data_IF_423325419407
#
_entry.id   IF_423325419407
#
_cell.length_a   1.000
_cell.length_b   1.000
_cell.length_c   1.000
_cell.angle_alpha   90.00
_cell.angle_beta   90.00
_cell.angle_gamma   90.00
#
_symmetry.space_group_name_H-M   'P 1'
#
loop_
_entity.id
_entity.type
_entity.pdbx_description
1 polymer ?
#
# COMPACT_ATOMS: atom_id res chain seq x y z
N UNK A 1 83.13 -45.94 -22.22
CA UNK A 1 82.27 -46.47 -23.79
C UNK A 1 81.31 -46.39 -23.75
N UNK A 2 80.35 -45.01 -23.76
CA UNK A 2 79.07 -45.41 -23.60
C UNK A 2 78.10 -45.57 -24.84
N UNK A 3 77.25 -46.01 -24.87
CA UNK A 3 76.84 -46.19 -26.54
C UNK A 3 75.45 -45.24 -26.29
N UNK A 4 75.68 -44.34 -26.99
CA UNK A 4 74.62 -43.52 -27.69
C UNK A 4 73.51 -44.25 -28.02
N UNK A 5 72.20 -43.90 -27.45
CA UNK A 5 70.86 -44.91 -27.98
C UNK A 5 70.64 -43.51 -28.81
N UNK A 6 70.26 -44.14 -29.94
CA UNK A 6 69.27 -43.29 -31.45
C UNK A 6 68.01 -43.05 -30.91
N UNK A 7 67.42 -41.83 -30.87
CA UNK A 7 65.84 -41.71 -30.67
C UNK A 7 65.15 -42.15 -31.57
N UNK A 8 64.69 -43.07 -30.99
CA UNK A 8 63.13 -43.56 -32.32
C UNK A 8 62.43 -42.35 -32.73
N UNK A 9 61.94 -42.17 -34.21
CA UNK A 9 61.03 -41.21 -34.44
C UNK A 9 60.20 -41.38 -34.84
N UNK A 10 59.14 -41.09 -33.36
CA UNK A 10 57.99 -41.17 -33.02
C UNK A 10 57.02 -40.87 -34.19
N UNK A 11 57.28 -40.51 -35.07
CA UNK A 11 56.71 -39.98 -35.71
C UNK A 11 56.11 -41.36 -37.08
N UNK A 12 56.86 -42.30 -37.09
CA UNK A 12 56.57 -43.21 -38.07
C UNK A 12 55.61 -44.32 -36.89
N UNK A 13 56.10 -44.94 -36.11
CA UNK A 13 55.00 -45.28 -35.14
C UNK A 13 53.68 -44.82 -35.01
N UNK A 14 52.92 -43.61 -35.32
CA UNK A 14 51.22 -43.10 -35.33
C UNK A 14 51.35 -43.48 -36.73
N UNK A 15 51.79 -43.16 -37.92
CA UNK A 15 51.93 -43.43 -39.19
C UNK A 15 51.14 -45.05 -39.29
N UNK A 16 52.16 -46.37 -38.91
CA UNK A 16 51.64 -47.88 -38.45
C UNK A 16 50.70 -48.07 -37.57
N UNK A 17 50.31 -46.91 -36.79
CA UNK A 17 49.22 -47.21 -35.83
C UNK A 17 48.12 -47.11 -36.64
N UNK A 18 47.87 -45.77 -37.12
CA UNK A 18 46.66 -45.38 -37.67
C UNK A 18 46.01 -46.70 -39.33
N UNK A 19 47.23 -46.88 -39.78
CA UNK A 19 46.57 -47.47 -41.10
C UNK A 19 46.47 -48.96 -40.66
N UNK A 20 46.74 -49.56 -39.72
CA UNK A 20 46.27 -50.65 -38.87
C UNK A 20 45.29 -50.54 -37.85
N UNK A 21 44.91 -49.65 -37.46
CA UNK A 21 43.74 -49.10 -36.43
C UNK A 21 42.53 -49.17 -37.58
N UNK A 22 42.80 -48.40 -38.41
CA UNK A 22 41.50 -48.39 -39.98
C UNK A 22 41.30 -49.56 -40.06
N UNK A 23 42.41 -50.32 -40.83
CA UNK A 23 41.77 -51.39 -41.80
C UNK A 23 40.85 -52.51 -41.01
N UNK A 24 41.27 -52.23 -39.17
CA UNK A 24 40.46 -53.41 -38.07
C UNK A 24 38.89 -52.57 -37.92
N UNK A 25 38.88 -51.45 -38.13
CA UNK A 25 37.25 -50.38 -38.56
C UNK A 25 36.81 -50.63 -39.63
N UNK A 26 37.23 -51.27 -40.66
CA UNK A 26 36.02 -51.43 -41.77
C UNK A 26 34.78 -52.54 -41.78
N UNK A 27 34.85 -53.21 -40.70
CA UNK A 27 33.82 -54.01 -40.11
C UNK A 27 32.45 -53.20 -39.49
N UNK A 28 32.94 -52.13 -39.23
CA UNK A 28 31.92 -50.44 -38.93
C UNK A 28 31.04 -49.89 -39.99
N UNK A 29 32.05 -49.76 -41.38
CA UNK A 29 31.47 -49.42 -42.65
C UNK A 29 30.41 -50.41 -43.20
N UNK A 30 30.74 -51.91 -43.05
CA UNK A 30 30.25 -52.50 -43.38
C UNK A 30 29.02 -52.78 -42.77
N UNK A 31 28.71 -52.30 -41.71
CA UNK A 31 27.02 -52.43 -40.94
C UNK A 31 25.93 -51.50 -41.60
N UNK A 32 25.22 -52.36 -42.43
CA UNK A 32 24.29 -51.75 -43.91
C UNK A 32 22.90 -51.45 -42.36
N UNK A 33 22.98 -50.15 -42.31
CA UNK A 33 21.46 -49.80 -41.18
C UNK A 33 20.27 -50.50 -41.72
N UNK A 34 20.01 -51.50 -41.31
CA UNK A 34 18.25 -51.88 -41.46
C UNK A 34 17.61 -50.51 -42.29
N UNK A 35 17.20 -51.04 -43.08
CA UNK A 35 15.91 -50.03 -43.76
C UNK A 35 15.20 -49.64 -42.71
N UNK A 36 14.27 -50.04 -41.58
CA UNK A 36 13.20 -49.83 -41.72
C UNK A 36 14.04 -48.68 -39.90
N UNK A 37 15.63 -48.70 -39.65
CA UNK A 37 15.87 -47.85 -38.35
C UNK A 37 16.38 -46.74 -39.46
N UNK A 38 16.64 -46.73 -40.37
CA UNK A 38 17.21 -45.41 -41.41
C UNK A 38 15.57 -44.55 -41.31
N UNK A 39 14.45 -45.63 -41.83
CA UNK A 39 12.77 -45.05 -42.03
C UNK A 39 13.11 -44.40 -40.43
N UNK A 40 12.81 -44.95 -39.21
CA UNK A 40 12.43 -44.27 -38.05
C UNK A 40 13.39 -43.52 -37.70
N UNK A 41 14.83 -43.06 -37.80
CA UNK A 41 15.99 -41.99 -37.87
C UNK A 41 15.51 -40.51 -39.06
N UNK A 42 14.71 -40.82 -39.94
CA UNK A 42 14.18 -39.91 -40.96
C UNK A 42 13.09 -39.40 -40.49
N UNK A 43 12.20 -40.63 -39.94
CA UNK A 43 10.63 -39.93 -39.13
C UNK A 43 10.95 -39.16 -38.00
N UNK A 44 11.91 -39.58 -36.97
CA UNK A 44 12.16 -39.09 -35.64
C UNK A 44 12.72 -37.57 -35.82
N UNK A 45 13.58 -37.62 -36.83
CA UNK A 45 14.31 -36.36 -37.14
C UNK A 45 13.33 -35.14 -38.11
N UNK A 46 12.16 -36.00 -38.55
CA UNK A 46 11.00 -35.10 -39.83
C UNK A 46 10.76 -34.44 -38.58
N UNK A 47 10.29 -35.73 -37.45
CA UNK A 47 9.00 -34.97 -36.28
C UNK A 47 9.29 -34.12 -35.57
N UNK A 48 11.24 -34.00 -34.89
CA UNK A 48 11.85 -32.92 -34.21
C UNK A 48 11.92 -31.28 -34.91
N UNK A 49 12.09 -31.67 -36.08
CA UNK A 49 12.10 -30.18 -37.12
C UNK A 49 10.83 -29.91 -37.17
N UNK A 50 9.15 -30.44 -37.14
CA UNK A 50 8.08 -30.25 -37.46
C UNK A 50 8.20 -29.71 -35.80
N UNK A 51 8.28 -30.22 -34.71
CA UNK A 51 8.38 -29.73 -33.35
C UNK A 51 8.99 -28.50 -33.00
N UNK A 52 10.24 -28.13 -33.97
CA UNK A 52 11.11 -26.82 -33.47
C UNK A 52 9.84 -25.66 -34.72
N UNK A 53 9.07 -26.12 -35.92
CA UNK A 53 8.72 -25.12 -36.42
C UNK A 53 7.34 -24.51 -36.18
N UNK A 54 6.87 -25.82 -35.22
CA UNK A 54 5.39 -25.77 -34.80
C UNK A 54 5.90 -24.04 -33.24
N UNK A 55 7.00 -24.46 -32.66
CA UNK A 55 7.48 -23.79 -31.66
C UNK A 55 7.49 -22.32 -32.05
N UNK A 56 7.84 -21.97 -33.56
CA UNK A 56 7.95 -20.83 -33.92
C UNK A 56 6.78 -20.38 -34.20
N UNK A 57 6.14 -20.98 -34.66
CA UNK A 57 4.49 -20.12 -34.61
C UNK A 57 3.45 -20.10 -34.49
N UNK A 58 3.00 -21.44 -33.61
CA UNK A 58 2.46 -21.34 -32.36
C UNK A 58 2.31 -20.15 -31.35
N UNK A 59 1.48 -19.10 -31.18
CA UNK A 59 1.29 -17.79 -30.22
C UNK A 59 0.51 -18.11 -28.69
N UNK A 60 1.30 -17.56 -27.97
CA UNK A 60 1.55 -17.84 -26.51
C UNK A 60 1.62 -16.72 -25.95
N UNK A 61 0.40 -16.91 -25.33
CA UNK A 61 0.43 -15.22 -24.37
C UNK A 61 0.80 -15.20 -23.34
N UNK A 62 1.49 -14.79 -22.82
CA UNK A 62 2.88 -14.46 -22.14
C UNK A 62 1.88 -14.00 -20.72
N UNK A 63 1.86 -14.36 -19.45
CA UNK A 63 1.13 -14.25 -18.54
C UNK A 63 2.73 -14.08 -17.08
N UNK A 64 2.43 -12.47 -16.03
CA UNK A 64 3.37 -12.85 -14.96
C UNK A 64 2.14 -13.55 -13.68
N UNK A 65 2.43 -14.02 -13.12
CA UNK A 65 1.18 -14.65 -12.14
C UNK A 65 1.82 -14.07 -10.67
N UNK A 66 1.27 -13.59 -10.39
CA UNK A 66 1.17 -13.28 -9.07
C UNK A 66 -0.17 -13.47 -7.77
N UNK A 67 0.50 -13.55 -6.43
CA UNK A 67 -0.32 -14.14 -5.37
C UNK A 67 -0.26 -12.93 -4.19
N UNK A 68 -1.49 -12.33 -3.60
CA UNK A 68 -1.86 -11.04 -2.78
C UNK A 68 -2.91 -11.56 -2.35
N UNK A 69 -4.12 -10.57 -1.71
CA UNK A 69 -5.28 -10.35 -1.24
C UNK A 69 -5.63 -9.02 -1.89
N UNK A 70 -7.56 -9.08 -1.19
CA UNK A 70 -8.34 -8.43 -1.54
C UNK A 70 -7.60 -7.25 -0.62
N UNK A 71 -7.66 -6.09 -1.23
CA UNK A 71 -7.75 -5.04 -0.49
C UNK A 71 -8.63 -3.52 -0.76
N UNK A 72 -8.77 -2.74 -0.66
CA UNK A 72 -9.11 -1.46 -1.37
C UNK A 72 -8.40 -0.41 -2.19
N UNK A 73 -8.99 0.23 -3.30
CA UNK A 73 -8.43 0.91 -4.27
C UNK A 73 -7.77 2.31 -3.60
N UNK A 74 -8.37 3.04 -2.21
CA UNK A 74 -8.29 4.09 -1.87
C UNK A 74 -8.00 3.67 -0.47
N UNK A 75 -6.62 4.22 0.06
CA UNK A 75 -5.75 3.83 1.06
C UNK A 75 -6.79 4.59 2.86
N UNK A 76 -7.84 5.62 2.14
CA UNK A 76 -8.67 5.92 3.30
C UNK A 76 -9.70 4.92 3.81
N UNK A 77 -9.90 4.30 2.91
CA UNK A 77 -11.13 3.18 3.11
C UNK A 77 -10.91 1.82 3.42
N UNK A 78 -9.02 1.58 4.01
CA UNK A 78 -8.50 0.71 4.19
C UNK A 78 -9.37 -0.12 6.06
N UNK A 79 -9.01 -0.68 6.36
CA UNK A 79 -9.38 -1.32 7.82
C UNK A 79 -8.41 -0.20 8.69
N UNK A 80 -9.45 0.77 9.59
CA UNK A 80 -9.05 1.91 10.26
C UNK A 80 -8.50 1.83 11.92
N UNK A 81 -7.88 1.78 12.34
CA UNK A 81 -7.84 1.81 13.70
C UNK A 81 -8.65 3.46 14.54
N UNK A 82 -9.29 3.13 15.10
CA UNK A 82 -9.84 4.16 16.16
C UNK A 82 -9.35 4.06 17.25
N UNK A 83 -8.57 5.50 17.62
CA UNK A 83 -7.96 5.19 18.77
C UNK A 83 -8.64 7.00 19.58
N UNK A 84 -8.03 6.99 20.82
CA UNK A 84 -8.49 7.56 21.71
C UNK A 84 -7.91 9.13 21.36
N UNK A 85 -8.51 9.81 21.24
CA UNK A 85 -8.25 11.57 21.32
C UNK A 85 -7.61 12.44 22.62
N UNK A 86 -8.22 11.35 23.78
CA UNK A 86 -7.76 12.25 24.69
C UNK A 86 -7.35 11.16 25.96
N UNK A 87 -6.38 11.55 26.80
CA UNK A 87 -6.38 10.45 28.40
C UNK A 87 -7.79 10.56 28.95
N UNK A 88 -8.05 9.46 29.51
CA UNK A 88 -9.39 9.29 30.14
C UNK A 88 -9.48 7.59 30.52
N UNK A 89 -11.00 7.65 31.53
CA UNK A 89 -11.14 6.01 31.24
C UNK A 89 -12.17 6.36 30.83
N UNK A 90 -12.47 4.63 30.16
CA UNK A 90 -13.43 4.20 29.64
C UNK A 90 -14.59 4.23 30.16
N UNK A 91 -15.77 4.92 29.95
CA UNK A 91 -17.18 5.12 30.43
C UNK A 91 -18.27 4.39 29.93
N UNK A 92 -18.79 4.28 28.45
CA UNK A 92 -19.08 3.24 27.96
C UNK A 92 -19.59 3.21 26.68
N UNK A 93 -19.32 1.94 26.43
CA UNK A 93 -19.65 1.56 25.05
C UNK A 93 -20.45 1.59 23.86
N UNK A 94 -20.79 2.64 23.33
CA UNK A 94 -22.33 2.82 22.49
C UNK A 94 -22.41 1.57 21.09
N UNK A 95 -21.43 0.86 20.60
CA UNK A 95 -21.63 -0.05 20.20
C UNK A 95 -20.86 -1.21 20.82
N UNK A 96 -21.24 -2.76 19.94
CA UNK A 96 -20.57 -3.66 19.92
C UNK A 96 -19.61 -4.59 18.43
N UNK A 97 -18.75 -5.72 18.91
CA UNK A 97 -18.05 -5.99 17.91
C UNK A 97 -19.33 -6.20 16.90
N UNK A 98 -19.26 -6.48 15.25
CA UNK A 98 -20.10 -6.35 13.83
C UNK A 98 -21.20 -5.45 13.95
N UNK A 99 -21.53 -4.11 15.21
CA UNK A 99 -22.09 -3.10 14.70
C UNK A 99 -21.95 -2.62 13.63
N UNK A 100 -22.97 -2.11 12.78
CA UNK A 100 -23.13 -1.16 11.82
C UNK A 100 -23.03 0.41 11.86
N UNK A 101 -22.20 0.92 11.84
CA UNK A 101 -22.78 2.34 12.29
C UNK A 101 -22.70 3.38 10.96
N UNK A 102 -23.37 4.71 11.22
CA UNK A 102 -23.13 5.81 10.58
C UNK A 102 -22.02 6.99 10.73
N UNK A 103 -21.12 7.64 10.10
CA UNK A 103 -20.49 8.87 10.25
C UNK A 103 -21.44 9.68 11.15
N UNK A 104 -20.05 10.14 11.99
CA UNK A 104 -20.63 10.68 13.07
C UNK A 104 -21.64 9.63 14.43
N UNK A 105 -22.03 8.73 14.26
CA UNK A 105 -22.19 7.76 15.41
C UNK A 105 -21.83 7.60 16.68
N UNK A 106 -21.67 7.60 17.59
CA UNK A 106 -21.18 7.09 19.08
C UNK A 106 -20.57 5.75 19.21
N UNK A 107 -19.21 5.93 19.13
CA UNK A 107 -18.77 4.11 19.69
C UNK A 107 -18.10 4.08 20.86
N UNK A 108 -17.41 5.30 21.28
CA UNK A 108 -16.88 5.44 22.89
C UNK A 108 -17.20 6.28 23.66
N UNK A 109 -17.66 6.70 24.65
CA UNK A 109 -16.98 7.66 25.62
C UNK A 109 -15.94 7.30 26.46
N UNK A 110 -15.18 8.56 26.74
CA UNK A 110 -13.75 8.43 27.71
C UNK A 110 -14.94 9.57 28.56
N UNK A 111 -14.31 9.11 29.88
CA UNK A 111 -14.88 9.86 30.80
C UNK A 111 -13.41 10.72 31.41
N UNK A 112 -13.04 11.60 31.80
CA UNK A 112 -12.10 12.90 32.34
C UNK A 112 -11.43 11.91 33.65
N UNK A 113 -10.39 11.95 34.14
CA UNK A 113 -10.36 11.39 35.23
C UNK A 113 -10.70 12.31 36.47
N UNK A 114 -10.56 13.53 36.36
CA UNK A 114 -10.92 14.89 36.84
C UNK A 114 -12.44 15.23 36.69
N UNK A 115 -13.88 15.07 37.44
CA UNK A 115 -15.21 15.61 36.95
C UNK A 115 -15.34 16.52 37.04
N UNK A 116 -14.09 17.43 37.62
CA UNK A 116 -14.77 19.03 37.95
C UNK A 116 -13.52 19.62 37.15
N UNK A 117 -12.69 19.12 36.39
CA UNK A 117 -12.06 19.39 35.16
C UNK A 117 -12.82 20.83 33.84
N UNK A 118 -14.10 20.04 33.79
CA UNK A 118 -14.82 20.77 32.61
C UNK A 118 -15.21 22.29 33.04
N UNK A 119 -15.88 21.58 34.24
CA UNK A 119 -16.41 22.96 35.31
C UNK A 119 -14.94 24.18 35.76
N UNK A 120 -13.98 23.70 35.98
CA UNK A 120 -13.44 24.70 36.34
C UNK A 120 -12.77 25.32 34.98
N UNK A 121 -12.62 25.13 33.93
CA UNK A 121 -12.12 25.96 32.73
C UNK A 121 -13.33 25.94 32.16
N UNK A 122 -14.17 25.58 32.22
CA UNK A 122 -15.68 26.89 31.85
C UNK A 122 -16.02 27.75 32.85
N UNK A 123 -15.64 28.06 34.32
CA UNK A 123 -15.33 29.41 34.69
C UNK A 123 -14.07 30.20 34.58
N UNK A 124 -12.96 29.15 34.07
CA UNK A 124 -12.02 30.32 34.02
C UNK A 124 -12.00 30.91 32.55
N UNK A 125 -13.07 30.24 31.59
CA UNK A 125 -13.42 30.85 30.18
C UNK A 125 -14.09 32.39 30.35
N UNK A 126 -14.86 32.13 31.88
CA UNK A 126 -15.72 33.58 32.18
C UNK A 126 -15.27 34.36 32.46
N UNK A 127 -14.37 34.21 33.28
CA UNK A 127 -13.57 35.05 33.80
C UNK A 127 -12.21 35.89 32.84
N UNK A 128 -11.81 34.95 31.85
CA UNK A 128 -11.28 35.66 30.61
C UNK A 128 -12.04 36.07 29.85
N UNK A 129 -13.37 36.09 29.43
CA UNK A 129 -14.31 36.97 28.50
C UNK A 129 -14.93 37.92 29.14
N UNK A 130 -15.23 38.11 30.65
CA UNK A 130 -15.36 39.01 31.38
C UNK A 130 -13.98 39.96 31.32
N UNK A 131 -12.91 39.63 31.17
CA UNK A 131 -11.94 40.77 31.10
C UNK A 131 -11.80 40.94 29.19
N UNK A 132 -12.17 40.21 28.95
CA UNK A 132 -12.00 40.85 27.34
C UNK A 132 -13.61 41.87 27.08
N UNK A 133 -14.44 41.50 27.76
CA UNK A 133 -15.87 42.49 27.76
C UNK A 133 -15.21 44.04 28.16
N UNK A 134 -14.52 44.18 29.64
CA UNK A 134 -14.23 45.04 30.25
C UNK A 134 -12.97 45.96 29.22
N UNK A 135 -12.44 45.21 28.66
CA UNK A 135 -11.21 45.87 27.60
C UNK A 135 -11.65 46.16 26.68
N UNK A 136 -13.26 45.12 25.97
CA UNK A 136 -13.62 45.93 24.74
C UNK A 136 -14.54 47.51 25.03
N UNK A 137 -15.20 47.42 26.48
CA UNK A 137 -15.89 48.57 26.76
C UNK A 137 -15.33 49.97 26.90
N UNK A 138 -14.03 49.58 27.55
CA UNK A 138 -12.84 50.73 27.44
C UNK A 138 -11.96 51.20 26.60
N UNK A 139 -12.01 50.52 25.33
CA UNK A 139 -11.24 50.61 23.89
C UNK A 139 -12.49 51.38 23.29
N UNK A 140 -13.78 51.25 23.38
CA UNK A 140 -14.93 51.78 23.31
C UNK A 140 -15.09 53.40 23.21
N UNK A 141 -14.92 53.27 24.69
CA UNK A 141 -15.26 54.90 25.52
C UNK A 141 -13.82 55.28 25.23
N UNK A 142 -12.79 55.16 24.85
CA UNK A 142 -11.28 55.61 24.45
C UNK A 142 -11.52 56.15 23.04
N UNK A 143 -11.93 55.13 22.12
CA UNK A 143 -12.41 55.51 20.48
C UNK A 143 -13.30 56.72 20.52
N UNK A 144 -14.61 57.16 21.38
CA UNK A 144 -15.25 58.38 21.85
C UNK A 144 -14.59 59.50 21.82
N UNK A 145 -13.79 59.37 22.99
CA UNK A 145 -13.00 60.36 23.28
C UNK A 145 -12.29 61.08 22.22
N UNK A 146 -10.89 60.21 22.08
CA UNK A 146 -10.52 60.39 20.74
C UNK A 146 -10.77 61.08 19.44
N UNK A 147 -12.22 60.92 18.75
CA UNK A 147 -13.27 61.37 18.22
C UNK A 147 -13.55 62.58 18.90
N UNK A 148 -14.19 62.95 19.54
CA UNK A 148 -14.55 63.67 20.24
C UNK A 148 -12.99 65.29 20.32
N UNK A 149 -11.66 64.37 20.65
CA UNK A 149 -10.43 65.04 21.35
C UNK A 149 -10.14 65.70 19.53
N UNK A 150 -10.62 65.10 18.77
CA UNK A 150 -10.15 65.30 17.43
C UNK A 150 -10.89 66.10 16.87
N UNK A 151 -12.53 66.51 16.71
CA UNK A 151 -13.37 67.48 16.96
C UNK A 151 -13.25 68.80 17.11
N UNK A 152 -12.96 69.13 18.46
CA UNK A 152 -12.29 69.91 19.22
C UNK A 152 -11.26 70.55 18.42
N UNK A 153 -10.10 69.82 18.24
CA UNK A 153 -8.76 69.90 17.88
C UNK A 153 -9.13 70.77 16.73
N UNK A 154 -9.73 70.59 15.55
CA UNK A 154 -9.74 70.69 13.92
C UNK A 154 -10.81 71.72 14.01
N UNK A 155 -11.24 72.24 15.03
CA UNK A 155 -12.30 73.54 15.99
C UNK A 155 -11.56 74.26 16.70
N UNK A 156 -10.66 74.20 16.56
CA UNK A 156 -9.22 74.95 17.60
C UNK A 156 -9.27 75.26 18.90
N UNK A 157 -10.39 74.23 19.53
CA UNK A 157 -10.90 73.83 20.58
C UNK A 157 -9.88 73.16 21.62
N UNK A 158 -8.99 72.51 21.20
CA UNK A 158 -8.24 71.65 22.10
C UNK A 158 -6.41 71.82 21.73
N UNK A 159 -5.77 71.60 22.62
CA UNK A 159 -4.79 71.77 22.53
C UNK A 159 -4.24 70.29 21.87
N UNK A 160 -3.19 70.56 20.65
CA UNK A 160 -2.51 69.58 20.22
C UNK A 160 -2.28 68.06 21.07
N UNK A 161 -1.63 68.29 22.26
CA UNK A 161 -1.33 67.54 23.20
C UNK A 161 -2.19 66.34 23.79
N UNK A 162 -3.25 67.12 23.83
CA UNK A 162 -4.88 66.52 24.26
C UNK A 162 -5.24 65.58 23.31
N UNK A 163 -4.86 66.15 22.17
CA UNK A 163 -5.39 64.91 20.86
C UNK A 163 -4.57 64.03 20.91
N UNK A 164 -3.24 64.08 20.55
CA UNK A 164 -1.82 62.91 21.09
C UNK A 164 -1.87 62.23 22.47
N UNK A 165 -2.53 62.93 23.00
CA UNK A 165 -2.63 62.23 25.14
C UNK A 165 -4.09 60.99 24.19
N UNK A 166 -4.97 61.39 23.85
CA UNK A 166 -6.25 60.60 23.56
C UNK A 166 -5.99 59.40 22.67
N UNK A 167 -4.83 59.50 21.45
CA UNK A 167 -4.93 58.98 20.35
C UNK A 167 -3.87 57.59 21.18
N UNK A 168 -2.63 58.04 22.03
CA UNK A 168 -1.78 57.34 22.86
C UNK A 168 -2.80 56.41 23.49
N UNK A 169 -3.66 56.84 24.09
CA UNK A 169 -4.80 56.07 24.75
C UNK A 169 -5.59 55.03 24.40
N UNK A 170 -6.43 55.33 23.06
CA UNK A 170 -6.86 54.81 22.54
C UNK A 170 -6.17 53.70 22.08
N UNK A 171 -4.84 53.44 21.16
CA UNK A 171 -3.89 52.61 21.10
C UNK A 171 -3.17 51.38 22.27
N UNK A 172 -3.03 52.23 23.34
CA UNK A 172 -3.29 51.46 24.32
C UNK A 172 -4.20 50.35 24.74
N UNK A 173 -5.01 51.09 24.85
CA UNK A 173 -6.75 50.04 24.93
C UNK A 173 -6.70 49.36 24.10
N UNK A 174 -6.29 49.66 22.89
CA UNK A 174 -6.84 48.50 21.67
C UNK A 174 -6.01 47.24 21.73
N UNK A 175 -4.37 47.40 22.26
CA UNK A 175 -3.43 46.52 22.75
C UNK A 175 -3.88 45.73 23.72
N UNK A 176 -4.48 46.37 24.70
CA UNK A 176 -4.80 45.72 25.75
C UNK A 176 -6.24 44.51 25.18
N UNK A 177 -7.04 45.21 24.42
CA UNK A 177 -8.43 44.52 23.99
C UNK A 177 -7.81 43.27 23.08
N UNK A 178 -6.94 43.60 22.71
CA UNK A 178 -6.36 42.50 21.27
C UNK A 178 -5.85 41.30 22.17
N UNK A 179 -4.65 41.64 23.54
CA UNK A 179 -4.04 40.86 24.40
C UNK A 179 -5.49 39.56 24.85
N UNK A 180 -6.14 40.59 25.31
CA UNK A 180 -7.40 39.96 26.15
C UNK A 180 -8.36 39.04 25.57
N UNK A 181 -8.56 39.14 23.66
CA UNK A 181 -8.92 38.25 22.87
C UNK A 181 -8.42 37.23 22.98
N UNK A 182 -7.05 37.12 22.58
CA UNK A 182 -6.08 35.99 22.18
C UNK A 182 -5.94 35.00 23.37
N UNK A 183 -6.42 35.54 24.25
CA UNK A 183 -6.37 34.83 25.58
C UNK A 183 -7.38 34.30 25.85
N UNK A 184 -8.72 34.95 25.37
CA UNK A 184 -10.18 33.73 25.18
C UNK A 184 -9.89 33.57 23.99
N UNK A 185 -9.32 33.00 22.73
CA UNK A 185 -9.53 32.31 21.97
C UNK A 185 -8.48 31.04 22.53
N UNK A 186 -7.48 31.32 22.99
CA UNK A 186 -6.68 30.53 23.36
C UNK A 186 -7.57 29.15 24.91
N UNK A 187 -8.31 30.00 25.44
CA UNK A 187 -9.26 29.03 26.54
C UNK A 187 -10.33 28.10 25.61
N UNK A 188 -11.08 28.91 24.59
CA UNK A 188 -12.04 28.24 23.75
C UNK A 188 -11.21 27.62 23.16
N UNK A 189 -10.07 27.27 22.92
CA UNK A 189 -9.31 25.86 22.22
C UNK A 189 -9.28 24.83 22.99
N UNK A 190 -8.31 25.36 24.30
CA UNK A 190 -8.41 24.26 25.70
C UNK A 190 -9.92 23.63 26.03
N UNK A 191 -10.75 24.24 26.20
CA UNK A 191 -11.98 23.52 26.67
C UNK A 191 -12.77 22.83 25.23
N UNK A 192 -12.51 23.30 23.92
CA UNK A 192 -13.12 22.52 22.86
C UNK A 192 -11.88 20.67 22.88
N UNK A 193 -11.06 21.30 23.12
CA UNK A 193 -9.74 19.50 22.82
C UNK A 193 -10.43 18.90 23.93
N UNK A 194 -11.10 19.38 25.50
CA UNK A 194 -11.12 18.36 26.53
C UNK A 194 -12.55 18.29 26.66
N UNK A 195 -13.79 19.05 26.15
CA UNK A 195 -14.74 18.64 25.83
C UNK A 195 -15.20 17.50 24.81
N UNK A 196 -14.08 16.89 23.84
CA UNK A 196 -14.64 15.55 22.46
C UNK A 196 -13.87 14.52 23.58
N UNK A 197 -15.22 14.38 24.50
CA UNK A 197 -15.02 12.79 24.85
C UNK A 197 -15.84 11.90 24.96
N UNK A 198 -16.46 12.19 23.48
CA UNK A 198 -17.11 10.98 22.73
C UNK A 198 -16.12 10.77 21.30
N UNK A 199 -15.73 9.45 21.13
CA UNK A 199 -15.16 9.30 20.19
C UNK A 199 -16.66 8.50 18.90
N UNK A 200 -16.53 9.47 17.44
CA UNK A 200 -17.56 8.67 16.74
C UNK A 200 -16.88 8.29 15.69
N UNK A 201 -17.95 7.69 15.05
CA UNK A 201 -17.38 6.99 13.37
C UNK A 201 -17.23 7.88 12.29
N UNK A 202 -15.69 7.80 11.58
CA UNK A 202 -15.32 8.76 10.71
C UNK A 202 -15.94 8.69 9.51
N UNK A 203 -16.72 7.45 9.44
CA UNK A 203 -17.47 7.55 7.93
C UNK A 203 -18.25 5.94 8.17
N UNK A 204 -19.15 6.07 7.53
CA UNK A 204 -20.04 4.73 7.07
C UNK A 204 -19.45 3.26 7.08
N UNK A 205 -20.16 2.54 7.99
CA UNK A 205 -18.88 1.06 8.29
C UNK A 205 -19.52 0.05 9.64
N UNK A 206 -18.18 -1.09 9.67
CA UNK A 206 -18.42 -1.64 11.20
C UNK A 206 -17.47 -1.65 11.91
N UNK A 207 -17.99 -1.74 13.05
CA UNK A 207 -16.72 -2.15 13.83
C UNK A 207 -16.12 -3.73 13.62
N UNK A 208 -15.30 -4.11 13.80
CA UNK A 208 -14.95 -5.20 13.36
C UNK A 208 -14.50 -5.85 15.12
N UNK A 209 -13.82 -5.51 15.42
CA UNK A 209 -12.80 -5.83 17.06
C UNK A 209 -12.76 -4.77 17.88
N UNK A 210 -13.16 -4.69 19.13
CA UNK A 210 -13.15 -3.47 20.16
C UNK A 210 -11.85 -4.36 20.78
N UNK A 211 -10.86 -3.56 20.82
CA UNK A 211 -9.00 -3.63 21.26
C UNK A 211 -9.06 -3.08 22.79
N UNK A 212 -9.78 -2.09 23.23
CA UNK A 212 -9.59 -1.42 24.44
C UNK A 212 -10.25 -2.63 25.36
N UNK A 213 -10.34 -2.80 26.66
CA UNK A 213 -11.33 -3.37 27.65
C UNK A 213 -12.32 -2.59 27.84
N UNK A 214 -13.08 -3.38 28.51
CA UNK A 214 -14.55 -3.10 29.27
C UNK A 214 -14.39 -1.65 30.36
N UNK A 215 -15.47 -1.05 30.55
CA UNK A 215 -15.28 0.18 31.23
C UNK A 215 -14.92 0.07 32.30
N UNK A 216 -13.85 1.02 32.72
CA UNK A 216 -13.09 1.62 33.97
C UNK A 216 -11.93 1.44 33.54
N UNK A 217 -11.44 1.01 32.00
CA UNK A 217 -9.72 0.98 31.75
C UNK A 217 -9.36 1.91 31.67
N UNK A 218 -8.13 2.08 31.65
CA UNK A 218 -7.56 3.75 31.69
C UNK A 218 -6.71 3.33 30.21
N UNK A 219 -7.19 4.49 29.67
CA UNK A 219 -6.33 4.63 28.43
C UNK A 219 -5.64 6.55 28.15
N UNK A 220 -4.86 5.98 27.28
CA UNK A 220 -3.83 7.64 26.75
C UNK A 220 -4.29 7.94 25.36
N UNK A 221 -3.86 9.33 24.96
CA UNK A 221 -4.29 9.64 23.79
C UNK A 221 -3.32 8.97 22.88
N UNK A 222 -3.90 8.29 21.90
CA UNK A 222 -3.16 7.85 20.81
C UNK A 222 -3.77 5.83 21.04
N UNK A 223 -3.97 5.71 21.88
CA UNK A 223 -4.42 3.99 22.68
C UNK A 223 -5.50 3.75 20.99
N UNK A 224 -5.26 2.26 20.99
CA UNK A 224 -5.74 2.18 19.99
C UNK A 224 -7.17 1.68 20.80
N UNK A 225 -8.68 1.90 20.50
CA UNK A 225 -9.98 1.38 21.14
C UNK A 225 -10.91 0.84 20.08
N UNK A 226 -10.84 0.67 18.99
CA UNK A 226 -11.17 -0.67 17.65
C UNK A 226 -10.76 -0.54 16.65
N UNK A 227 -11.30 -1.72 15.92
CA UNK A 227 -10.79 -1.50 14.22
C UNK A 227 -11.80 -1.74 13.65
N UNK A 228 -11.88 -0.13 12.53
CA UNK A 228 -13.18 -0.14 11.35
C UNK A 228 -12.84 -0.91 10.74
N UNK A 229 -14.24 -0.97 9.64
CA UNK A 229 -13.89 -1.47 8.24
C UNK A 229 -15.29 -0.17 7.38
N UNK A 230 -14.92 0.33 6.54
CA UNK A 230 -15.55 1.51 5.80
C UNK A 230 -16.72 0.90 4.93
N UNK A 231 -17.62 0.59 4.48
CA UNK A 231 -18.88 0.24 3.94
C UNK A 231 -18.96 0.17 2.80
N UNK A 232 -18.51 1.51 1.81
CA UNK A 232 -18.18 1.75 0.45
C UNK A 232 -16.78 2.09 0.14
N UNK A 233 -15.83 1.01 0.63
CA UNK A 233 -15.04 0.52 0.18
C UNK A 233 -14.82 0.05 -1.20
N UNK A 234 -14.30 0.78 -2.07
CA UNK A 234 -13.72 -0.12 -3.57
C UNK A 234 -12.99 -0.97 -3.43
N UNK A 235 -13.49 -2.30 -3.70
CA UNK A 235 -12.29 -3.74 -3.74
C UNK A 235 -11.41 -3.35 -4.69
N UNK A 236 -10.38 -3.60 -4.75
CA UNK A 236 -9.11 -3.65 -5.69
C UNK A 236 -8.31 -4.98 -4.87
N UNK A 237 -7.52 -5.44 -5.91
CA UNK A 237 -6.51 -6.82 -5.37
C UNK A 237 -5.05 -6.13 -5.20
N UNK A 238 -4.21 -6.78 -4.40
CA UNK A 238 -2.73 -6.27 -4.24
C UNK A 238 -2.14 -7.63 -4.60
N UNK A 239 -1.59 -7.61 -5.76
CA UNK A 239 -0.71 -9.18 -6.32
C UNK A 239 0.82 -8.92 -6.06
N UNK A 240 1.63 -9.91 -5.59
CA UNK A 240 2.98 -9.16 -5.42
C UNK A 240 3.72 -10.35 -6.15
N UNK A 241 4.81 -9.59 -7.64
CA UNK A 241 4.98 -10.19 -8.38
C UNK A 241 6.84 -10.15 -7.93
N UNK A 242 7.06 -11.01 -9.06
CA UNK A 242 8.50 -11.03 -8.69
C UNK A 242 9.55 -9.86 -9.55
N UNK A 243 10.36 -9.25 -9.08
CA UNK A 243 11.73 -8.33 -9.86
C UNK A 243 11.38 -8.05 -11.24
N UNK A 244 11.90 -9.59 -11.77
CA UNK A 244 12.03 -9.61 -13.10
C UNK A 244 10.81 -9.83 -14.49
N UNK A 245 9.48 -9.79 -13.55
CA UNK A 245 8.39 -9.91 -13.70
C UNK A 245 7.39 -8.53 -14.00
N UNK A 246 8.05 -7.81 -12.74
CA UNK A 246 7.80 -6.15 -12.59
C UNK A 246 7.91 -5.24 -13.51
N UNK A 247 8.90 -5.37 -14.40
CA UNK A 247 9.25 -4.81 -15.76
C UNK A 247 8.55 -4.64 -16.45
N UNK A 248 7.98 -5.67 -16.64
CA UNK A 248 6.92 -6.12 -17.80
C UNK A 248 5.55 -5.58 -17.79
N UNK A 249 5.09 -5.00 -16.33
CA UNK A 249 4.18 -4.73 -15.88
C UNK A 249 4.14 -3.69 -15.98
N UNK A 250 2.76 -3.11 -17.07
CA UNK A 250 2.37 -2.00 -16.98
C UNK A 250 0.72 -1.64 -16.38
N UNK A 251 0.66 -0.07 -16.03
CA UNK A 251 -0.67 0.13 -16.00
C UNK A 251 -1.64 -0.41 -17.09
N UNK A 252 -2.67 -0.58 -17.06
CA UNK A 252 -3.79 -0.81 -17.81
C UNK A 252 -3.72 -2.27 -18.71
N UNK A 253 -2.97 -3.46 -18.11
CA UNK A 253 -2.76 -4.66 -18.07
C UNK A 253 -4.05 -5.54 -18.16
N UNK A 254 -4.45 -6.25 -18.83
CA UNK A 254 -5.72 -7.16 -18.47
C UNK A 254 -5.08 -8.10 -17.62
N UNK A 255 -6.03 -8.54 -16.31
CA UNK A 255 -5.66 -9.28 -15.66
C UNK A 255 -6.54 -10.56 -15.31
N UNK A 256 -6.33 -12.23 -15.12
CA UNK A 256 -7.30 -12.80 -14.52
C UNK A 256 -7.14 -12.98 -13.26
N UNK A 257 -7.96 -12.71 -12.10
CA UNK A 257 -8.18 -12.88 -11.03
C UNK A 257 -8.80 -14.11 -10.43
N UNK A 258 -7.86 -15.53 -9.50
CA UNK A 258 -9.07 -16.50 -8.73
C UNK A 258 -9.16 -15.84 -7.19
N UNK A 259 -10.36 -15.95 -6.61
CA UNK A 259 -10.60 -15.52 -5.11
C UNK A 259 -10.17 -17.11 -4.65
N UNK A 260 -9.70 -17.00 -3.29
CA UNK A 260 -10.04 -17.49 -2.82
C UNK A 260 -11.47 -18.52 -2.13
N UNK A 261 -11.82 -19.77 -1.80
CA UNK A 261 -12.98 -20.23 -2.17
C UNK A 261 -13.80 -20.28 -3.38
N UNK A 262 -12.96 -19.98 -4.36
CA UNK A 262 -14.22 -20.09 -6.20
C UNK A 262 -13.68 -20.89 -6.68
N UNK A 263 -14.24 -21.74 -7.03
CA UNK A 263 -13.58 -22.56 -8.01
C UNK A 263 -13.48 -22.29 -9.82
N UNK A 264 -12.39 -22.36 -9.54
CA UNK A 264 -11.33 -22.42 -11.20
C UNK A 264 -11.31 -23.56 -11.51
N UNK A 265 -11.52 -23.49 -13.05
CA UNK A 265 -10.39 -24.31 -14.13
C UNK A 265 -9.68 -24.11 -14.84
N UNK A 266 -8.37 -24.34 -14.53
CA UNK A 266 -7.72 -23.45 -15.77
C UNK A 266 -7.07 -24.67 -16.76
N UNK A 267 -6.75 -23.70 -17.75
CA UNK A 267 -5.90 -24.61 -18.74
C UNK A 267 -4.30 -23.61 -19.04
N UNK A 268 -3.57 -24.75 -19.31
CA UNK A 268 -2.04 -24.19 -19.20
C UNK A 268 -1.85 -23.53 -20.15
N UNK A 269 -1.19 -22.52 -20.35
CA UNK A 269 -1.02 -21.76 -21.62
C UNK A 269 -2.07 -20.37 -22.09
N UNK A 270 -3.65 -20.78 -21.47
CA UNK A 270 -4.50 -19.87 -22.18
C UNK A 270 -5.51 -19.27 -20.77
N UNK A 271 -4.47 -18.42 -20.07
CA UNK A 271 -5.53 -17.75 -18.52
C UNK A 271 -6.67 -17.31 -18.91
N UNK A 272 -6.93 -16.92 -20.18
CA UNK A 272 -8.16 -15.94 -20.68
C UNK A 272 -9.12 -16.86 -21.02
N UNK A 273 -9.27 -18.60 -21.13
CA UNK A 273 -10.24 -18.97 -21.10
C UNK A 273 -10.39 -20.10 -19.88
N UNK A 274 -9.35 -19.30 -19.16
CA UNK A 274 -10.11 -20.25 -17.57
C UNK A 274 -11.28 -19.52 -16.70
N UNK A 275 -12.27 -21.22 -16.44
CA UNK A 275 -13.72 -20.41 -16.01
C UNK A 275 -13.42 -20.49 -14.53
N UNK A 276 -14.10 -19.63 -13.92
CA UNK A 276 -14.52 -19.13 -12.48
C UNK A 276 -13.04 -18.22 -11.81
N UNK A 277 -12.50 -17.42 -12.92
CA UNK A 277 -11.82 -16.41 -13.01
C UNK A 277 -12.56 -15.35 -13.35
N UNK A 278 -11.84 -13.97 -12.83
CA UNK A 278 -12.82 -12.87 -12.80
C UNK A 278 -11.69 -11.60 -13.58
N UNK A 279 -12.50 -10.97 -14.50
CA UNK A 279 -11.05 -9.91 -15.21
C UNK A 279 -10.95 -8.52 -13.77
N UNK A 280 -9.72 -8.35 -13.80
CA UNK A 280 -9.35 -7.12 -13.47
C UNK A 280 -8.36 -6.37 -14.55
N UNK A 281 -8.05 -4.85 -13.98
CA UNK A 281 -7.37 -4.08 -15.04
C UNK A 281 -5.85 -3.49 -14.15
N UNK A 282 -4.44 -3.60 -14.00
CA UNK A 282 -4.15 -2.96 -13.67
C UNK A 282 -3.55 -1.55 -13.50
N UNK A 283 -3.93 -0.92 -12.46
CA UNK A 283 -3.97 0.18 -11.92
C UNK A 283 -2.64 0.80 -11.23
N UNK A 284 -2.18 0.02 -10.91
CA UNK A 284 -0.82 1.06 -10.12
C UNK A 284 0.52 -0.46 -9.79
N UNK A 285 1.51 0.02 -10.60
CA UNK A 285 2.13 -0.61 -10.49
C UNK A 285 3.45 -0.15 -9.20
N UNK A 286 3.75 -0.76 -8.06
CA UNK A 286 4.62 0.14 -6.92
C UNK A 286 5.69 0.51 -7.57
N UNK A 287 7.05 1.36 -7.26
CA UNK A 287 8.00 1.78 -8.29
C UNK A 287 9.08 1.21 -7.04
N UNK A 288 8.26 0.68 -5.85
CA UNK A 288 9.70 0.41 -4.53
C UNK A 288 9.56 -0.94 -4.70
N UNK A 289 10.39 -1.77 -3.88
CA UNK A 289 10.15 -3.14 -3.43
C UNK A 289 9.12 -3.56 -2.17
N UNK A 290 8.23 -3.91 -1.96
CA UNK A 290 7.68 -4.65 -0.60
C UNK A 290 8.82 -5.44 0.46
N UNK A 291 8.50 -5.36 1.71
CA UNK A 291 9.08 -5.99 2.86
C UNK A 291 9.71 -7.74 2.47
N UNK A 292 8.53 -8.06 1.52
CA UNK A 292 8.63 -9.17 1.25
C UNK A 292 9.64 -9.62 -0.23
N UNK A 293 10.25 -8.80 -0.62
CA UNK A 293 11.28 -8.72 -1.86
C UNK A 293 10.55 -8.92 -3.02
N UNK A 294 9.26 -8.40 -3.38
CA UNK A 294 8.41 -8.75 -4.52
C UNK A 294 7.78 -6.72 -4.55
N UNK A 295 7.35 -6.59 -5.95
CA UNK A 295 6.86 -5.52 -6.34
C UNK A 295 5.47 -5.81 -6.46
N UNK A 296 4.35 -4.69 -5.55
CA UNK A 296 3.37 -5.02 -5.52
C UNK A 296 2.28 -4.13 -6.58
N UNK A 297 1.34 -4.82 -7.32
CA UNK A 297 0.55 -4.14 -8.30
C UNK A 297 -0.96 -4.37 -7.94
N UNK A 298 -1.45 -3.23 -8.00
CA UNK A 298 -2.94 -3.29 -7.95
C UNK A 298 -3.62 -3.23 -8.99
N UNK A 299 -4.70 -4.13 -8.42
CA UNK A 299 -5.87 -4.04 -9.67
C UNK A 299 -7.30 -4.00 -9.37
N UNK A 300 -7.72 -2.93 -10.32
CA UNK A 300 -9.28 -2.90 -10.17
C UNK A 300 -9.40 -3.70 -10.50
N UNK A 301 -11.20 -4.20 -10.44
CA UNK A 301 -12.11 -4.54 -11.59
C UNK A 301 -12.29 -4.11 -13.14
N UNK A 302 -12.60 -5.42 -13.61
CA UNK A 302 -12.58 -4.93 -15.22
C UNK A 302 -13.85 -4.65 -15.89
N UNK A 303 -14.32 -3.42 -16.29
CA UNK A 303 -15.63 -3.14 -16.25
C UNK A 303 -16.30 -3.82 -16.85
N UNK A 304 -15.72 -3.98 -18.17
CA UNK A 304 -16.18 -5.12 -19.45
C UNK A 304 -15.85 -6.39 -19.21
N UNK A 305 -15.67 -7.21 -18.46
CA UNK A 305 -16.00 -8.81 -18.02
C UNK A 305 -16.82 -8.76 -16.38
N UNK A 306 -17.22 -9.63 -16.35
CA UNK A 306 -17.98 -10.47 -15.40
C UNK A 306 -17.60 -9.62 -14.04
N UNK A 307 -18.91 -8.83 -13.34
CA UNK A 307 -18.84 -8.13 -12.19
C UNK A 307 -18.26 -9.21 -10.83
N UNK A 308 -17.21 -8.81 -10.10
CA UNK A 308 -17.00 -9.58 -8.92
C UNK A 308 -17.58 -9.98 -8.07
N UNK A 309 -17.25 -11.07 -7.64
CA UNK A 309 -18.62 -11.67 -6.24
C UNK A 309 -18.78 -10.47 -5.14
N UNK A 310 -19.83 -10.61 -4.95
CA UNK A 310 -20.51 -9.52 -3.80
C UNK A 310 -19.27 -9.91 -2.69
N UNK A 311 -19.07 -8.72 -2.06
CA UNK A 311 -18.76 -8.27 -0.74
C UNK A 311 -18.50 -9.33 0.58
N UNK A 312 -20.09 -10.28 0.17
CA UNK A 312 -20.31 -10.92 1.18
C UNK A 312 -19.67 -11.99 1.35
N UNK A 313 -18.89 -12.39 -0.12
CA UNK A 313 -17.99 -13.78 -0.55
C UNK A 313 -16.66 -12.90 -0.37
N UNK A 314 -15.98 -12.03 -0.58
CA UNK A 314 -15.40 -11.37 -0.99
C UNK A 314 -14.85 -10.23 0.30
N UNK A 315 -13.67 -10.87 1.58
CA UNK A 315 -13.47 -10.32 2.44
C UNK A 315 -12.22 -9.80 2.42
N UNK A 316 -11.94 -8.47 2.85
CA UNK A 316 -10.77 -7.54 3.32
C UNK A 316 -9.81 -8.68 3.52
N UNK A 317 -8.44 -8.53 2.72
CA UNK A 317 -7.42 -9.81 3.33
C UNK A 317 -7.51 -11.15 3.10
N UNK A 318 -8.83 -11.42 2.36
CA UNK A 318 -9.07 -12.59 1.91
C UNK A 318 -8.16 -12.83 0.81
N UNK A 319 -7.38 -14.50 0.91
CA UNK A 319 -6.23 -14.46 -0.49
C UNK A 319 -6.95 -14.29 -1.90
N UNK A 320 -5.50 -14.05 -2.79
CA UNK A 320 -6.33 -14.00 -4.50
C UNK A 320 -4.92 -14.58 -5.47
N UNK A 321 -5.08 -14.93 -6.10
CA UNK A 321 -4.21 -14.80 -7.22
C UNK A 321 -4.06 -14.28 -8.31
N UNK A 322 -3.53 -14.20 -9.05
CA UNK A 322 -3.81 -13.69 -10.53
C UNK A 322 -3.02 -13.67 -11.50
N UNK A 323 -3.17 -13.88 -12.48
CA UNK A 323 -2.69 -13.81 -14.31
C UNK A 323 -2.75 -12.23 -14.85
N UNK A 324 -1.30 -11.43 -14.76
CA UNK A 324 -1.39 -10.54 -14.86
C UNK A 324 -1.23 -10.84 -17.08
N UNK A 325 -1.60 -10.24 -17.88
CA UNK A 325 -1.55 -10.55 -19.29
C UNK A 325 -0.39 -10.03 -19.94
N UNK A 326 0.52 -10.13 -20.64
CA UNK A 326 1.46 -9.56 -20.90
C UNK A 326 1.04 -9.88 -22.73
N UNK A 327 2.30 -9.66 -23.64
CA UNK A 327 1.75 -9.46 -24.69
C UNK A 327 1.53 -10.60 -25.58
N UNK A 328 1.33 -11.55 -26.85
CA UNK A 328 1.48 -12.76 -27.48
C UNK A 328 2.69 -12.48 -27.87
N UNK A 329 3.51 -14.13 -27.68
CA UNK A 329 5.02 -13.95 -28.03
C UNK A 329 4.90 -15.39 -28.73
N UNK A 330 5.97 -16.01 -29.47
CA UNK A 330 6.11 -17.78 -29.86
C UNK A 330 6.65 -18.41 -28.76
N UNK A 331 6.13 -19.47 -28.71
CA UNK A 331 6.11 -20.45 -27.77
C UNK A 331 8.05 -20.81 -27.56
N UNK A 332 8.31 -20.61 -28.74
CA UNK A 332 9.76 -20.58 -29.05
C UNK A 332 10.72 -19.43 -28.43
N UNK A 333 9.96 -18.56 -28.06
CA UNK A 333 10.68 -17.09 -27.31
C UNK A 333 10.35 -17.03 -26.00
N UNK A 334 9.29 -17.85 -25.26
CA UNK A 334 8.64 -17.56 -24.29
C UNK A 334 9.74 -19.22 -23.23
N UNK A 335 10.17 -20.46 -24.43
CA UNK A 335 11.05 -20.84 -23.72
C UNK A 335 12.55 -20.45 -23.50
N UNK A 336 12.53 -19.89 -24.47
CA UNK A 336 14.63 -19.36 -24.81
C UNK A 336 14.36 -18.43 -23.28
N UNK A 337 13.19 -17.53 -23.20
CA UNK A 337 13.49 -16.57 -22.17
C UNK A 337 13.15 -17.22 -20.66
N UNK A 338 12.80 -18.30 -20.99
CA UNK A 338 12.59 -18.94 -19.16
C UNK A 338 14.11 -19.95 -18.93
N UNK A 339 14.48 -20.46 -20.20
CA UNK A 339 15.38 -21.18 -19.58
C UNK A 339 16.83 -20.06 -19.20
N UNK A 340 16.66 -18.96 -20.09
CA UNK A 340 17.50 -17.73 -19.99
C UNK A 340 17.38 -16.74 -18.71
N UNK A 341 16.87 -17.33 -18.35
CA UNK A 341 15.84 -16.23 -16.86
C UNK A 341 17.00 -15.35 -16.49
N UNK A 342 16.60 -14.18 -16.56
CA UNK A 342 17.68 -12.99 -16.10
C UNK A 342 16.59 -12.17 -15.25
N UNK A 343 17.77 -11.92 -14.26
CA UNK A 343 18.59 -12.62 -13.01
C UNK A 343 18.11 -13.68 -12.45
N UNK A 344 18.67 -14.65 -12.15
CA UNK A 344 18.23 -15.67 -11.38
C UNK A 344 18.10 -15.20 -10.31
N UNK A 345 16.57 -15.88 -9.65
CA UNK A 345 15.91 -15.49 -7.95
C UNK A 345 17.11 -15.43 -7.31
N UNK A 346 17.16 -14.89 -7.21
CA UNK A 346 18.32 -15.00 -5.51
C UNK A 346 17.24 -15.12 -4.79
N UNK A 347 17.55 -16.81 -3.89
CA UNK A 347 16.24 -17.25 -3.16
C UNK A 347 16.37 -16.87 -1.93
N UNK A 348 15.36 -15.87 -1.68
CA UNK A 348 15.22 -14.98 -0.70
C UNK A 348 15.96 -15.00 0.57
N UNK A 349 17.04 -14.06 0.76
CA UNK A 349 17.74 -14.54 2.38
C UNK A 349 16.73 -13.61 2.89
N UNK A 350 15.65 -14.68 3.39
CA UNK A 350 15.40 -14.40 4.80
C UNK A 350 16.46 -13.59 6.01
N UNK A 351 16.51 -12.52 5.97
CA UNK A 351 17.31 -12.07 7.16
C UNK A 351 16.26 -11.73 8.19
N UNK A 352 16.09 -12.77 8.74
CA UNK A 352 15.09 -13.01 10.11
C UNK A 352 16.50 -11.75 11.00
N UNK A 353 16.11 -10.65 10.66
CA UNK A 353 16.31 -9.48 12.15
C UNK A 353 15.60 -9.81 13.54
N UNK A 354 15.94 -11.33 14.04
CA UNK A 354 15.75 -11.79 15.25
C UNK A 354 17.09 -11.48 15.99
N UNK A 355 17.68 -10.45 16.46
CA UNK A 355 18.53 -10.56 17.26
C UNK A 355 19.34 -9.01 18.00
N UNK A 356 18.85 -7.68 18.11
CA UNK A 356 18.90 -6.72 18.50
C UNK A 356 18.27 -6.56 19.56
N UNK A 357 17.61 -6.78 20.60
CA UNK A 357 17.40 -6.73 22.16
C UNK A 357 17.91 -7.43 23.06
N UNK A 358 19.41 -7.00 23.65
CA UNK A 358 19.74 -7.31 24.71
C UNK A 358 21.57 -6.21 25.09
N UNK A 359 20.93 -5.92 25.57
CA UNK A 359 21.88 -4.83 26.77
C UNK A 359 21.76 -3.74 27.17
#
# INVERSE_FOLDING_TARGET
MAKKKTPIQVAELTEFADKEYLDRFTTTWAIKIPRPVSTFCWLTLASIICLLLLMFYMPWVQYVFGRGQITTLDPAQRNQTIMALNSGRIGSWHVQEGSIVKRGDPIVEIVDLDPQLIERLKAEREAVESRYEAASHATRTAKIDLERQRRLFDQGLASRNAFENAQIKYQELLSRQAAAEADLRRMQISLSRQSSLIVTAPSDGTIVQITAGDSATLVSAGTPLAQFVPTQAELAVELYVSGLDAALVTPGRKVRLQFEGWPAVQFGGWPEVAIGTFGGVVSLVDPVVSPNGRFRVVISADPTDLAWPDRRFLRLGAQAQGWILLDEVTVAYELWRRLNGFPPEIPGTGVSFSGLSGS
#
